data_IF_507839126459
#
_entry.id   IF_507839126459
#
_cell.length_a   1.000
_cell.length_b   1.000
_cell.length_c   1.000
_cell.angle_alpha   90.00
_cell.angle_beta   90.00
_cell.angle_gamma   90.00
#
_symmetry.space_group_name_H-M   'P 1'
#
loop_
_entity.id
_entity.type
_entity.pdbx_description
1 polymer ?
#
# COMPACT_ATOMS: atom_id res chain seq x y z
N UNK A 1 7.45 0.11 15.52
CA UNK A 1 6.56 0.76 15.00
C UNK A 1 6.70 1.19 13.91
N UNK A 2 7.56 0.78 12.89
CA UNK A 2 7.33 0.78 11.33
C UNK A 2 7.05 0.16 10.72
N UNK A 3 7.10 -1.26 11.83
CA UNK A 3 6.57 -2.87 11.08
C UNK A 3 5.24 -2.57 11.29
N UNK A 4 4.41 -1.75 12.40
CA UNK A 4 3.16 -1.70 12.18
C UNK A 4 2.06 -0.78 11.02
N UNK A 5 3.43 0.00 10.73
CA UNK A 5 2.88 1.39 9.43
C UNK A 5 2.97 -0.28 7.99
N UNK A 6 4.19 -0.58 7.79
CA UNK A 6 4.18 -1.62 6.94
C UNK A 6 3.22 -2.79 6.74
N UNK A 7 2.94 -3.40 7.81
CA UNK A 7 1.69 -4.09 7.72
C UNK A 7 0.11 -3.67 7.61
N UNK A 8 0.23 -2.37 7.82
CA UNK A 8 -1.01 -1.89 7.65
C UNK A 8 -1.21 -1.58 6.00
N UNK A 9 0.22 -1.26 5.44
CA UNK A 9 0.07 -0.83 4.07
C UNK A 9 0.09 -2.01 3.14
N UNK A 10 0.56 -2.95 3.83
CA UNK A 10 0.03 -4.54 2.98
C UNK A 10 -1.16 -4.78 3.35
N UNK A 11 -1.87 -4.91 4.11
CA UNK A 11 -3.36 -5.46 4.36
C UNK A 11 -3.70 -4.30 3.21
N UNK A 12 -3.65 -3.24 3.33
CA UNK A 12 -4.70 -1.67 2.51
C UNK A 12 -4.61 -2.41 0.97
N UNK A 13 -3.65 -2.92 0.85
CA UNK A 13 -3.10 -3.15 -0.51
C UNK A 13 -3.29 -4.86 -1.09
N UNK A 14 -3.62 -5.51 -0.26
CA UNK A 14 -4.67 -7.06 -0.25
C UNK A 14 -5.99 -6.93 -0.40
N UNK A 15 -6.33 -5.96 0.69
CA UNK A 15 -7.69 -6.03 0.49
C UNK A 15 -8.09 -5.21 -0.76
N UNK A 16 -7.53 -3.92 -1.40
CA UNK A 16 -7.52 -2.88 -2.38
C UNK A 16 -7.60 -4.51 -3.47
N UNK A 17 -6.84 -4.96 -3.82
CA UNK A 17 -6.39 -5.40 -4.57
C UNK A 17 -7.77 -6.68 -4.94
N UNK A 18 -8.06 -6.77 -4.05
CA UNK A 18 -9.23 -8.28 -3.60
C UNK A 18 -10.76 -7.09 -4.02
N UNK A 19 -10.98 -5.75 -3.81
CA UNK A 19 -11.91 -5.54 -3.69
C UNK A 19 -12.11 -4.54 -5.15
N UNK A 20 -10.96 -4.00 -5.57
CA UNK A 20 -10.71 -3.29 -6.66
C UNK A 20 -11.47 -1.91 -7.16
N UNK A 21 -11.23 -1.55 -5.13
CA UNK A 21 -12.46 -0.15 -5.21
C UNK A 21 -11.79 0.42 -3.97
N UNK A 22 -11.05 1.68 -4.03
CA UNK A 22 -10.40 2.18 -3.01
C UNK A 22 -11.75 2.89 -1.83
N UNK A 23 -12.65 3.38 -2.88
CA UNK A 23 -14.11 3.29 -1.89
C UNK A 23 -14.35 2.22 -0.69
N UNK A 24 -14.34 0.92 -1.52
CA UNK A 24 -15.08 -0.08 -0.63
C UNK A 24 -13.44 -0.79 0.36
N UNK A 25 -12.81 -0.50 0.04
CA UNK A 25 -11.26 -0.44 0.77
C UNK A 25 -11.65 0.32 1.78
N UNK A 26 -11.52 1.45 2.08
CA UNK A 26 -11.79 2.34 2.82
C UNK A 26 -13.26 2.21 3.69
N UNK A 27 -13.99 1.72 3.09
CA UNK A 27 -15.05 0.73 4.54
C UNK A 27 -14.54 -0.05 4.91
N UNK A 28 -14.05 -1.30 4.26
CA UNK A 28 -13.80 -2.58 4.64
C UNK A 28 -12.67 -2.09 5.93
N UNK A 29 -11.74 -1.17 6.03
CA UNK A 29 -11.21 -0.60 6.82
C UNK A 29 -11.13 0.38 7.93
N UNK A 30 -12.44 0.85 7.59
CA UNK A 30 -12.46 1.62 8.20
C UNK A 30 -11.76 3.59 8.27
N UNK A 31 -11.37 3.50 7.48
CA UNK A 31 -10.64 4.54 6.81
C UNK A 31 -10.72 5.02 5.73
N UNK A 32 -10.37 6.82 5.70
CA UNK A 32 -11.05 7.38 4.81
C UNK A 32 -9.91 6.94 3.02
N UNK A 33 -11.00 7.34 2.18
CA UNK A 33 -10.13 7.05 0.91
C UNK A 33 -8.94 7.63 0.77
N UNK A 34 -8.84 8.53 1.41
CA UNK A 34 -7.62 9.17 1.19
C UNK A 34 -6.16 8.63 1.92
N UNK A 35 -6.57 8.39 3.15
CA UNK A 35 -6.20 6.96 3.79
C UNK A 35 -6.09 5.96 3.17
N UNK A 36 -6.21 5.51 2.51
CA UNK A 36 -6.11 4.38 1.45
C UNK A 36 -5.07 4.75 0.09
N UNK A 37 -5.53 5.87 -0.39
CA UNK A 37 -3.96 6.36 -1.32
C UNK A 37 -2.64 6.34 -1.07
N UNK A 38 -2.97 7.28 0.10
CA UNK A 38 -1.82 7.45 0.85
C UNK A 38 -0.78 6.34 1.67
N UNK A 39 -1.99 5.12 1.78
CA UNK A 39 -0.68 4.05 1.78
C UNK A 39 -0.30 2.86 0.51
N UNK A 40 -1.19 3.41 -0.04
CA UNK A 40 -1.06 2.46 -1.62
C UNK A 40 0.51 3.21 -1.95
N UNK A 41 0.25 4.35 -2.64
CA UNK A 41 1.49 5.43 -2.52
C UNK A 41 2.52 5.25 -2.31
N UNK A 42 2.37 4.82 -0.79
CA UNK A 42 4.02 4.58 0.33
C UNK A 42 4.08 3.29 -0.12
N UNK A 43 3.49 2.30 -0.45
CA UNK A 43 3.76 1.07 -0.78
C UNK A 43 4.60 0.85 -2.23
N UNK A 44 3.61 1.21 -3.44
CA UNK A 44 4.26 2.18 -4.46
C UNK A 44 6.08 2.76 -4.84
N UNK A 45 5.94 3.61 -3.63
CA UNK A 45 7.30 4.23 -3.75
C UNK A 45 8.16 3.29 -2.89
N UNK A 46 7.87 1.89 -2.12
CA UNK A 46 8.87 1.09 -1.56
C UNK A 46 9.05 0.28 -2.33
N UNK A 47 8.32 -0.51 -3.13
CA UNK A 47 8.36 -1.37 -3.99
C UNK A 47 9.66 -0.65 -5.22
N UNK A 48 9.03 0.55 -6.04
CA UNK A 48 9.85 1.02 -6.62
C UNK A 48 11.48 1.27 -6.39
N UNK A 49 11.60 1.81 -5.09
CA UNK A 49 13.32 1.84 -4.96
C UNK A 49 13.82 0.75 -5.04
N UNK A 50 12.86 -0.63 -4.51
CA UNK A 50 13.54 -1.74 -4.56
C UNK A 50 13.67 -2.33 -5.73
N UNK A 51 12.90 -1.97 -7.19
CA UNK A 51 12.97 -2.46 -8.02
C UNK A 51 14.08 -1.18 -8.52
N UNK A 52 14.48 -0.48 -8.33
CA UNK A 52 15.45 0.43 -9.10
C UNK A 52 16.87 0.03 -8.23
N UNK A 53 17.08 -0.59 -7.31
CA UNK A 53 18.48 -1.03 -6.64
C UNK A 53 18.80 -2.61 -7.02
N UNK A 54 17.50 -3.22 -7.50
CA UNK A 54 17.93 -4.59 -8.07
C UNK A 54 18.41 -4.40 -9.52
N UNK A 55 17.64 -3.67 -10.13
CA UNK A 55 18.47 -3.03 -11.67
C UNK A 55 19.91 -2.57 -11.52
N UNK A 56 20.19 -1.51 -10.56
CA UNK A 56 21.75 -1.16 -10.70
C UNK A 56 22.23 -2.28 -10.12
N UNK A 57 21.87 -2.88 -9.51
CA UNK A 57 22.66 -3.93 -8.77
C UNK A 57 23.10 -4.99 -9.10
N UNK A 58 22.54 -4.92 -10.74
CA UNK A 58 22.62 -6.30 -12.01
C UNK A 58 23.82 -5.73 -12.34
#
# INVERSE_FOLDING_TARGET
>A
MRNLDTIETLETFVVLARLNSVGKTAEQLHISKASVSRRISSLETSIGKLFIRNQNGS
#
